data_IF_642606624960
#
_entry.id   IF_642606624960
#
_cell.length_a   1.000
_cell.length_b   1.000
_cell.length_c   1.000
_cell.angle_alpha   90.00
_cell.angle_beta   90.00
_cell.angle_gamma   90.00
#
_symmetry.space_group_name_H-M   'P 1'
#
loop_
_entity.id
_entity.type
_entity.pdbx_description
1 polymer ?
#
# COMPACT_ATOMS: atom_id res chain seq x y z
N UNK A 1 -2.48 -21.23 -21.60
CA UNK A 1 -3.47 -20.58 -21.09
C UNK A 1 -4.02 -20.72 -19.45
N UNK A 2 -3.91 -22.03 -19.35
CA UNK A 2 -4.09 -22.16 -17.91
C UNK A 2 -3.39 -21.64 -16.47
N UNK A 3 -1.76 -21.40 -16.95
CA UNK A 3 -0.88 -20.78 -15.85
C UNK A 3 -1.48 -19.08 -16.18
N UNK A 4 -1.87 -18.46 -16.90
CA UNK A 4 -2.35 -17.35 -16.85
C UNK A 4 -3.83 -16.45 -16.23
N UNK A 5 -4.46 -17.58 -16.54
CA UNK A 5 -5.66 -18.06 -15.54
C UNK A 5 -5.45 -17.48 -13.80
N UNK A 6 -4.17 -18.99 -13.85
CA UNK A 6 -4.28 -19.13 -12.30
C UNK A 6 -3.16 -17.81 -11.95
N UNK A 7 -1.92 -17.47 -12.63
CA UNK A 7 -1.05 -16.17 -12.13
C UNK A 7 -2.41 -14.77 -11.80
N UNK A 8 -3.55 -14.47 -12.81
CA UNK A 8 -4.11 -13.70 -13.23
C UNK A 8 -5.00 -13.56 -11.67
N UNK A 9 -5.35 -14.89 -10.88
CA UNK A 9 -6.28 -15.56 -9.95
C UNK A 9 -5.73 -15.35 -8.51
N UNK A 10 -4.15 -15.40 -8.79
CA UNK A 10 -3.31 -15.54 -7.16
C UNK A 10 -3.03 -13.64 -7.31
N UNK A 11 -2.44 -13.11 -8.41
CA UNK A 11 -2.53 -11.74 -8.31
C UNK A 11 -4.08 -11.01 -7.84
N UNK A 12 -4.82 -11.09 -8.36
CA UNK A 12 -5.73 -10.79 -7.99
C UNK A 12 -6.49 -10.85 -6.31
N UNK A 13 -6.25 -11.98 -6.14
CA UNK A 13 -6.27 -12.50 -4.29
C UNK A 13 -5.19 -11.56 -3.74
N UNK A 14 -4.09 -11.53 -4.23
CA UNK A 14 -3.08 -10.69 -3.04
C UNK A 14 -3.32 -9.60 -3.37
N UNK A 15 -4.13 -9.02 -4.33
CA UNK A 15 -4.70 -7.32 -4.13
C UNK A 15 -5.62 -7.07 -2.93
N UNK A 16 -6.02 -7.99 -3.21
CA UNK A 16 -7.53 -8.59 -1.96
C UNK A 16 -7.00 -8.29 -0.34
N UNK A 17 -5.43 -9.14 -0.63
CA UNK A 17 -5.24 -9.42 0.99
C UNK A 17 -4.13 -8.01 1.17
N UNK A 18 -3.58 -7.60 0.19
CA UNK A 18 -3.17 -6.07 0.52
C UNK A 18 -3.91 -5.09 1.21
N UNK A 19 -5.13 -4.98 0.43
CA UNK A 19 -5.85 -4.08 0.45
C UNK A 19 -6.72 -4.04 2.07
N UNK A 20 -6.98 -5.37 2.30
CA UNK A 20 -7.39 -5.55 4.05
C UNK A 20 -6.59 -5.30 4.35
N UNK A 21 -5.30 -5.46 4.63
CA UNK A 21 -4.38 -4.84 5.29
C UNK A 21 -4.17 -3.65 5.84
N UNK A 22 -4.08 -3.23 4.67
CA UNK A 22 -4.01 -1.80 4.68
C UNK A 22 -4.76 -1.00 5.02
N UNK A 23 -6.12 -1.78 5.07
CA UNK A 23 -7.11 -0.82 6.16
C UNK A 23 -7.37 -1.26 7.19
N UNK A 24 -7.17 -2.09 7.85
CA UNK A 24 -6.70 -2.35 9.09
C UNK A 24 -5.88 -1.95 9.92
N UNK A 25 -4.06 -1.61 8.94
CA UNK A 25 -3.23 -1.23 9.44
C UNK A 25 -3.91 0.67 9.87
N UNK A 26 -4.13 0.85 8.80
CA UNK A 26 -4.91 2.38 8.62
C UNK A 26 -5.87 2.79 9.70
N UNK A 27 -6.36 2.09 10.24
CA UNK A 27 -7.49 1.89 11.67
C UNK A 27 -6.72 2.31 12.91
N UNK A 28 -5.20 1.94 12.95
CA UNK A 28 -4.88 2.41 14.00
C UNK A 28 -4.74 3.82 13.87
N UNK A 29 -4.62 4.43 13.03
CA UNK A 29 -4.32 5.94 12.75
C UNK A 29 -5.05 6.13 13.07
N UNK A 30 -6.41 6.02 12.54
CA UNK A 30 -8.27 6.69 12.83
C UNK A 30 -8.51 6.61 14.53
N UNK A 31 -7.94 5.83 14.82
CA UNK A 31 -8.71 5.72 16.74
C UNK A 31 -7.72 5.74 17.25
N UNK A 32 -6.49 6.63 16.85
CA UNK A 32 -4.97 7.35 17.45
C UNK A 32 -4.38 6.02 18.07
N UNK A 33 -4.60 4.98 18.11
CA UNK A 33 -3.64 4.12 18.16
C UNK A 33 -2.39 4.34 17.64
N UNK A 34 -1.96 4.50 16.93
CA UNK A 34 -0.87 4.97 16.37
C UNK A 34 -0.07 6.25 16.62
N UNK A 35 -0.67 7.22 16.61
CA UNK A 35 -0.57 8.45 17.58
C UNK A 35 0.19 8.01 18.94
N UNK A 36 -0.93 7.64 19.75
CA UNK A 36 -0.70 7.55 21.12
C UNK A 36 1.04 6.51 21.38
N UNK A 37 0.91 5.51 20.08
CA UNK A 37 2.84 4.64 20.48
C UNK A 37 3.22 5.24 20.17
N UNK A 38 3.11 6.53 19.11
CA UNK A 38 4.35 7.40 18.13
C UNK A 38 5.05 6.29 17.20
N UNK A 39 3.75 5.88 16.36
CA UNK A 39 4.32 4.83 15.60
C UNK A 39 4.54 5.36 14.19
N UNK A 40 5.96 5.04 13.41
CA UNK A 40 7.00 5.39 12.71
C UNK A 40 6.43 4.40 11.53
N UNK A 41 7.52 4.99 10.40
CA UNK A 41 7.11 4.75 9.41
C UNK A 41 7.46 2.93 9.26
N UNK A 42 8.46 2.52 9.98
CA UNK A 42 8.74 1.19 9.75
C UNK A 42 8.27 0.45 10.83
N UNK A 43 7.67 0.97 12.33
CA UNK A 43 6.50 0.26 12.74
C UNK A 43 4.79 -0.27 12.20
N UNK A 44 4.70 0.64 10.78
CA UNK A 44 3.79 0.80 10.31
C UNK A 44 3.92 -0.31 9.22
N UNK A 45 4.88 -0.60 8.68
CA UNK A 45 5.40 -1.80 7.50
C UNK A 45 4.81 -2.58 8.18
N UNK A 46 5.75 -2.89 9.50
CA UNK A 46 6.05 -4.20 10.15
C UNK A 46 4.78 -4.59 10.53
N UNK A 47 3.56 -3.62 11.08
CA UNK A 47 2.27 -4.42 11.13
C UNK A 47 1.76 -4.35 10.03
N UNK A 48 1.71 -3.91 8.70
CA UNK A 48 0.71 -4.12 8.14
C UNK A 48 1.78 -5.78 7.37
N UNK A 49 3.08 -5.76 7.71
CA UNK A 49 3.69 -7.18 6.85
C UNK A 49 3.04 -8.07 7.65
N UNK A 50 3.01 -7.79 8.97
CA UNK A 50 2.43 -9.04 9.78
C UNK A 50 0.95 -9.80 9.05
N UNK A 51 -0.33 -8.38 8.92
CA UNK A 51 -1.23 -8.70 8.16
C UNK A 51 -1.22 -9.39 7.01
N UNK A 52 -0.05 -9.56 6.20
CA UNK A 52 0.10 -9.73 4.42
C UNK A 52 1.05 -10.79 4.41
N UNK A 53 1.73 -11.26 5.52
CA UNK A 53 3.26 -11.86 5.12
C UNK A 53 2.95 -13.51 4.43
N UNK A 54 1.60 -13.59 4.53
CA UNK A 54 0.59 -15.12 3.80
C UNK A 54 1.29 -15.08 2.34
N UNK A 55 1.02 -13.69 1.60
CA UNK A 55 1.33 -14.01 0.74
C UNK A 55 2.31 -12.69 0.10
N UNK A 56 3.15 -12.05 0.87
CA UNK A 56 3.99 -11.01 0.30
C UNK A 56 5.26 -11.42 1.07
N UNK A 57 6.67 -11.26 0.35
CA UNK A 57 8.01 -11.68 0.85
C UNK A 57 7.92 -9.89 1.80
N UNK A 58 7.25 -9.94 2.61
CA UNK A 58 7.76 -8.58 3.36
C UNK A 58 9.08 -9.10 5.00
N UNK A 59 8.33 -10.05 5.35
CA UNK A 59 9.12 -10.21 6.94
C UNK A 59 10.73 -10.59 6.87
N UNK A 60 11.05 -9.43 7.71
CA UNK A 60 12.30 -9.33 7.64
C UNK A 60 13.08 -8.44 6.74
N UNK A 61 12.38 -7.68 5.75
CA UNK A 61 12.56 -7.17 3.90
C UNK A 61 11.20 -5.91 3.83
N UNK A 62 11.14 -5.20 4.96
CA UNK A 62 10.33 -4.15 4.57
C UNK A 62 10.55 -3.20 3.63
N UNK A 63 11.74 -3.46 3.09
CA UNK A 63 11.70 -2.56 2.14
C UNK A 63 11.11 -2.65 0.72
N UNK A 64 10.31 -3.82 0.66
CA UNK A 64 9.89 -4.66 -0.48
C UNK A 64 8.59 -3.89 -0.32
N UNK A 65 7.83 -3.50 0.70
CA UNK A 65 7.05 -2.50 0.67
C UNK A 65 6.99 -1.04 0.65
N UNK A 66 6.35 -0.33 0.12
CA UNK A 66 6.50 0.82 -0.20
C UNK A 66 5.07 1.82 0.27
N UNK A 67 4.98 2.40 1.56
CA UNK A 67 3.75 3.32 2.19
C UNK A 67 3.78 4.67 2.06
N UNK A 68 2.86 5.41 1.66
CA UNK A 68 2.56 6.92 1.31
C UNK A 68 1.50 7.03 2.25
N UNK A 69 1.66 8.06 3.44
CA UNK A 69 0.60 8.33 4.30
C UNK A 69 0.91 10.03 3.95
N UNK A 70 -0.22 10.79 3.57
CA UNK A 70 -0.22 11.64 3.72
C UNK A 70 -1.82 12.41 4.43
N UNK A 71 -1.56 13.85 5.22
CA UNK A 71 -2.33 14.65 5.58
C UNK A 71 -2.85 15.41 5.51
N UNK A 72 -3.93 15.64 5.40
CA UNK A 72 -5.20 17.09 4.71
C UNK A 72 -5.76 17.77 5.49
N UNK A 73 -5.29 18.88 5.57
CA UNK A 73 -6.25 19.52 6.79
C UNK A 73 -7.88 19.67 6.54
N UNK A 74 -8.71 19.86 6.87
CA UNK A 74 -9.98 20.14 6.83
C UNK A 74 -10.19 20.75 5.71
N UNK A 75 -11.30 20.80 4.33
CA UNK A 75 -11.79 21.63 3.53
C UNK A 75 -10.47 21.96 2.26
N UNK A 76 -9.47 21.12 2.61
CA UNK A 76 -8.19 20.84 1.48
C UNK A 76 -8.70 19.96 0.42
N UNK A 77 -8.19 20.40 -0.86
CA UNK A 77 -8.17 19.36 -2.10
C UNK A 77 -7.40 18.62 -2.12
N UNK A 78 -7.87 17.29 -2.17
CA UNK A 78 -6.61 15.78 -1.50
C UNK A 78 -6.51 15.99 -3.05
N UNK A 79 -4.76 15.42 -2.94
CA UNK A 79 -3.98 15.29 -4.18
C UNK A 79 -3.39 14.44 -3.80
N UNK A 80 -3.85 13.25 -5.26
CA UNK A 80 -2.98 11.79 -5.12
C UNK A 80 -2.19 12.16 -6.54
N UNK A 81 -0.56 11.36 -6.57
CA UNK A 81 0.17 11.64 -7.87
C UNK A 81 -0.02 9.86 -8.18
N UNK A 82 0.02 9.68 -9.57
CA UNK A 82 0.41 8.48 -10.16
C UNK A 82 1.95 8.01 -9.74
N UNK A 83 1.53 6.40 -8.65
CA UNK A 83 2.76 6.40 -8.68
C UNK A 83 3.68 5.39 -9.57
N UNK A 84 3.24 5.23 -10.72
CA UNK A 84 4.06 4.55 -11.60
C UNK A 84 3.87 5.84 -12.91
N UNK A 85 5.67 6.41 -13.30
CA UNK A 85 6.31 6.52 -13.58
C UNK A 85 7.19 6.40 -15.16
N UNK A 86 7.02 6.07 -15.99
CA UNK A 86 7.89 5.53 -17.50
C UNK A 86 7.81 4.50 -16.88
N UNK A 87 7.35 3.23 -16.10
CA UNK A 87 7.33 2.01 -15.93
C UNK A 87 8.08 1.69 -14.55
N UNK A 88 8.04 2.85 -13.83
CA UNK A 88 9.16 2.37 -12.59
C UNK A 88 7.68 3.52 -11.74
N UNK A 89 8.37 2.90 -10.20
CA UNK A 89 7.39 2.91 -9.07
C UNK A 89 8.04 4.49 -8.65
N UNK A 90 7.32 5.66 -8.82
CA UNK A 90 8.58 6.56 -8.24
C UNK A 90 7.64 7.36 -7.34
N UNK A 91 8.22 8.07 -6.48
CA UNK A 91 7.66 8.93 -5.60
C UNK A 91 7.43 10.67 -6.07
N UNK A 92 7.33 11.06 -5.39
CA UNK A 92 7.56 11.39 -3.75
C UNK A 92 6.61 10.54 -2.57
N UNK A 93 7.53 9.53 -1.63
CA UNK A 93 6.14 8.57 -0.97
C UNK A 93 6.77 9.70 0.38
N UNK A 94 5.63 9.56 1.03
CA UNK A 94 6.33 10.46 2.98
C UNK A 94 5.40 9.31 3.35
N UNK A 95 5.77 9.68 4.59
CA UNK A 95 5.08 8.94 6.24
C UNK A 95 4.52 9.87 7.04
N UNK A 96 3.43 10.47 7.24
CA UNK A 96 2.94 11.45 8.40
C UNK A 96 1.81 11.18 9.34
N UNK A 97 1.88 10.96 10.33
CA UNK A 97 0.90 10.20 11.64
C UNK A 97 0.05 11.81 11.70
N UNK A 98 -1.36 11.89 11.67
CA UNK A 98 -1.92 13.24 11.96
C UNK A 98 -1.94 13.35 13.16
N UNK A 99 -1.89 15.11 12.94
CA UNK A 99 -2.16 15.52 15.06
C UNK A 99 -2.70 14.96 15.44
N UNK A 100 -3.00 14.57 16.96
CA UNK A 100 -4.27 14.12 17.70
C UNK A 100 -5.16 15.30 17.65
N UNK A 101 -6.51 14.87 17.57
CA UNK A 101 -7.47 15.75 18.07
C UNK A 101 -8.04 16.67 17.27
N UNK A 102 -7.77 16.54 16.22
CA UNK A 102 -7.85 17.28 14.87
C UNK A 102 -8.81 16.23 13.77
N UNK A 103 -9.66 17.01 13.09
CA UNK A 103 -10.30 16.40 11.61
C UNK A 103 -9.83 16.40 10.78
N UNK A 104 -8.85 15.89 11.05
CA UNK A 104 -7.55 15.81 9.69
C UNK A 104 -8.08 14.57 8.55
N UNK A 105 -8.25 15.11 7.43
CA UNK A 105 -8.54 13.75 6.29
C UNK A 105 -6.90 12.88 6.22
N UNK A 106 -6.95 11.37 6.49
CA UNK A 106 -5.55 10.85 5.95
C UNK A 106 -5.58 9.88 4.42
N UNK A 107 -5.08 9.79 3.84
CA UNK A 107 -5.01 8.73 2.78
C UNK A 107 -3.64 8.02 2.87
N UNK A 108 -4.07 6.85 2.92
CA UNK A 108 -2.68 5.56 3.16
C UNK A 108 -2.79 4.88 1.78
N UNK A 109 -1.56 4.81 1.45
CA UNK A 109 -1.19 4.07 0.30
C UNK A 109 0.00 3.06 0.45
N UNK A 110 -0.40 1.61 0.01
CA UNK A 110 0.29 0.77 0.32
C UNK A 110 1.23 0.30 -1.00
N UNK A 111 1.89 -0.27 -1.39
CA UNK A 111 2.47 -0.50 -2.82
C UNK A 111 3.25 -1.79 -2.78
N UNK A 112 3.28 -2.62 -3.28
CA UNK A 112 4.10 -3.82 -3.47
C UNK A 112 4.38 -4.39 -5.04
N UNK A 113 5.39 -4.58 -5.37
CA UNK A 113 6.14 -4.49 -7.02
C UNK A 113 6.21 -6.28 -6.88
N UNK A 114 4.65 -6.41 -7.20
CA UNK A 114 4.61 -8.47 -7.60
C UNK A 114 4.94 -8.70 -8.39
N UNK A 115 6.01 -9.73 -8.44
CA UNK A 115 6.83 -10.37 -10.04
C UNK A 115 5.77 -10.98 -11.13
N UNK A 116 5.71 -11.47 -11.75
CA UNK A 116 4.78 -12.15 -13.30
C UNK A 116 5.90 -12.82 -13.71
N UNK A 117 5.57 -14.07 -13.58
CA UNK A 117 6.26 -15.70 -14.27
C UNK A 117 5.67 -15.60 -15.35
N UNK A 118 4.22 -14.92 -16.02
CA UNK A 118 3.63 -15.97 -17.14
C UNK A 118 3.79 -15.08 -18.37
N UNK A 119 4.57 -13.86 -18.04
CA UNK A 119 4.93 -12.91 -19.21
C UNK A 119 5.37 -13.06 -20.68
N UNK A 120 5.97 -13.89 -20.92
CA UNK A 120 6.97 -14.64 -21.49
C UNK A 120 5.96 -15.88 -22.55
N UNK A 121 4.61 -16.13 -22.38
CA UNK A 121 3.93 -16.84 -23.19
C UNK A 121 3.14 -16.04 -23.77
N UNK A 122 3.07 -14.91 -24.11
CA UNK A 122 2.60 -14.04 -24.56
C UNK A 122 1.20 -13.25 -23.94
N UNK A 123 1.37 -13.63 -22.80
CA UNK A 123 0.27 -12.73 -21.86
C UNK A 123 0.86 -11.80 -21.05
N UNK A 124 0.66 -11.02 -21.10
CA UNK A 124 1.74 -9.85 -20.28
C UNK A 124 0.43 -8.77 -19.64
N UNK A 125 0.80 -8.79 -18.18
CA UNK A 125 -0.44 -7.80 -18.03
C UNK A 125 0.55 -6.61 -16.36
N UNK A 126 2.02 -7.19 -16.83
CA UNK A 126 2.77 -5.94 -16.23
C UNK A 126 2.43 -4.37 -16.64
N UNK A 127 2.33 -3.46 -15.42
CA UNK A 127 2.57 -1.96 -15.45
C UNK A 127 4.02 -1.94 -15.16
N UNK A 128 4.60 -2.34 -14.53
CA UNK A 128 6.35 -1.79 -13.87
C UNK A 128 7.11 -2.77 -15.27
N UNK A 129 8.14 -1.90 -15.06
CA UNK A 129 9.51 -2.44 -15.49
C UNK A 129 10.29 -4.14 -15.23
N UNK A 130 10.64 -4.90 -16.23
CA UNK A 130 11.03 -6.12 -15.35
C UNK A 130 10.17 -6.90 -15.08
N UNK A 131 8.95 -7.23 -16.27
CA UNK A 131 7.50 -8.09 -15.79
C UNK A 131 7.31 -8.19 -14.60
N UNK A 132 6.97 -6.92 -13.93
CA UNK A 132 5.96 -6.54 -12.47
C UNK A 132 4.75 -5.90 -13.02
N UNK A 133 3.77 -6.34 -11.87
CA UNK A 133 3.13 -5.87 -11.35
C UNK A 133 2.88 -4.73 -10.51
N UNK A 134 2.16 -3.75 -10.07
CA UNK A 134 2.29 -3.10 -9.50
C UNK A 134 0.70 -3.29 -8.61
N UNK A 135 1.16 -3.61 -7.49
CA UNK A 135 -0.10 -3.94 -6.55
C UNK A 135 -0.62 -2.62 -5.48
N UNK A 136 -1.34 -1.92 -5.58
CA UNK A 136 -1.47 -0.79 -4.91
C UNK A 136 -2.49 -0.93 -3.90
N UNK A 137 -2.98 -0.11 -2.73
CA UNK A 137 -3.47 -0.50 -1.71
C UNK A 137 -4.27 1.06 -1.04
N UNK A 138 -5.32 1.11 -0.94
CA UNK A 138 -5.81 2.74 -0.63
C UNK A 138 -7.04 2.60 0.48
N UNK A 139 -6.52 2.87 1.65
CA UNK A 139 -7.44 3.82 2.96
C UNK A 139 -7.52 5.30 2.95
N UNK A 140 -8.55 6.04 2.58
CA UNK A 140 -8.83 7.16 3.20
C UNK A 140 -10.40 7.30 4.41
N UNK A 141 -9.89 8.20 5.57
CA UNK A 141 -10.05 8.24 6.62
C UNK A 141 -10.64 9.64 7.05
N UNK A 142 -11.30 10.25 7.94
CA UNK A 142 -11.11 11.25 8.72
C UNK A 142 -10.64 10.38 10.16
N UNK A 143 -9.72 11.36 10.78
CA UNK A 143 -9.08 11.17 12.17
C UNK A 143 -10.12 11.23 13.72
N UNK A 144 -10.89 10.68 13.96
CA UNK A 144 -11.47 10.83 15.04
C UNK A 144 -11.05 11.70 16.05
N UNK A 145 -11.97 12.71 16.50
CA UNK A 145 -12.06 13.98 17.43
C UNK A 145 -11.43 13.53 18.86
#
# INVERSE_FOLDING_TARGET
MLFAILETGILFFAGQVLEQGTAESARLMMTHQAQDSGMNETAFKTDLCNRIKVMFNCYGNLANITVDVKVFSPGTAITITDPIVSGNLTGPFSYSLPPAGSPNTVVVRAFYQWPLYVTRFGYNISNLSGSKRLLAATAAFHVEP
#
